data_IF_300978944122
#
_entry.id   IF_300978944122
#
_cell.length_a   1.000
_cell.length_b   1.000
_cell.length_c   1.000
_cell.angle_alpha   90.00
_cell.angle_beta   90.00
_cell.angle_gamma   90.00
#
_symmetry.space_group_name_H-M   'P 1'
#
loop_
_entity.id
_entity.type
_entity.pdbx_description
1 polymer ?
#
# COMPACT_ATOMS: atom_id res chain seq x y z
N UNK A 1 20.18 -2.13 3.28
CA UNK A 1 19.02 -2.19 4.12
C UNK A 1 18.01 -1.10 4.56
N UNK A 2 19.58 0.11 4.83
CA UNK A 2 18.30 1.58 5.52
C UNK A 2 17.34 2.13 4.27
N UNK A 3 17.83 1.75 2.78
CA UNK A 3 16.89 2.32 1.63
C UNK A 3 15.53 1.46 1.65
N UNK A 4 15.47 0.11 1.84
CA UNK A 4 14.69 -0.69 1.32
C UNK A 4 13.13 0.13 2.87
N UNK A 5 13.89 0.09 3.92
CA UNK A 5 13.05 0.32 5.01
C UNK A 5 12.23 1.82 4.69
N UNK A 6 13.14 2.39 4.72
CA UNK A 6 12.66 3.96 4.03
C UNK A 6 11.52 3.95 3.30
N UNK A 7 11.77 2.81 2.83
CA UNK A 7 10.48 2.90 1.28
C UNK A 7 9.39 1.87 1.42
N UNK A 8 9.56 1.29 2.60
CA UNK A 8 8.35 -0.04 3.02
C UNK A 8 6.80 0.62 2.43
N UNK A 9 6.75 1.49 3.26
CA UNK A 9 5.18 2.33 3.46
C UNK A 9 4.87 2.75 1.87
N UNK A 10 5.95 3.00 1.39
CA UNK A 10 5.58 3.62 -0.72
C UNK A 10 5.43 2.43 -1.34
N UNK A 11 6.36 1.47 -1.09
CA UNK A 11 5.73 0.08 -1.48
C UNK A 11 5.10 -1.15 -1.48
N UNK A 12 4.45 -0.65 0.20
CA UNK A 12 3.14 -1.34 0.52
C UNK A 12 1.52 -0.31 -0.26
N UNK A 13 1.50 1.03 -0.20
CA UNK A 13 0.60 1.40 -1.05
C UNK A 13 0.49 1.02 -2.61
N UNK A 14 2.07 1.26 -3.41
CA UNK A 14 2.27 0.50 -4.65
C UNK A 14 1.54 -0.81 -5.11
N UNK A 15 2.11 -2.03 -4.06
CA UNK A 15 1.00 -3.26 -4.04
C UNK A 15 -0.33 -2.41 -4.10
N UNK A 16 -0.89 -2.02 -3.19
CA UNK A 16 -2.02 -1.95 -3.16
C UNK A 16 -2.96 -1.47 -4.60
N UNK A 17 -2.51 -0.18 -4.61
CA UNK A 17 -2.44 0.42 -6.04
C UNK A 17 -2.70 -0.46 -7.46
N UNK A 18 -1.64 -1.66 -7.27
CA UNK A 18 -1.12 -2.60 -8.71
C UNK A 18 -2.41 -3.58 -8.49
N UNK A 19 -3.00 -3.72 -7.36
CA UNK A 19 -3.89 -4.43 -7.10
C UNK A 19 -5.49 -4.12 -7.64
N UNK A 20 -5.54 -2.72 -6.89
CA UNK A 20 -6.67 -1.92 -7.51
C UNK A 20 -6.56 -1.71 -9.28
N UNK A 21 -5.43 -1.60 -9.83
CA UNK A 21 -5.12 -1.46 -11.81
C UNK A 21 -5.80 -3.30 -11.84
N UNK A 22 -5.38 -3.77 -11.25
CA UNK A 22 -5.53 -5.45 -12.05
C UNK A 22 -7.11 -5.85 -11.82
N UNK A 23 -8.05 -5.43 -10.72
CA UNK A 23 -9.00 -5.88 -10.75
C UNK A 23 -9.76 -4.70 -11.48
N UNK A 24 -9.48 -3.84 -11.93
CA UNK A 24 -10.19 -2.75 -13.14
C UNK A 24 -10.03 -3.52 -14.27
N UNK A 25 -8.91 -4.20 -14.69
CA UNK A 25 -8.30 -4.66 -16.12
C UNK A 25 -9.42 -5.94 -15.92
N UNK A 26 -9.48 -6.92 -14.96
CA UNK A 26 -10.09 -8.12 -15.16
C UNK A 26 -11.85 -7.94 -14.63
N UNK A 27 -11.75 -7.34 -14.64
CA UNK A 27 -13.30 -7.01 -14.17
C UNK A 27 -13.99 -7.38 -12.69
N UNK A 28 -12.83 -7.77 -12.08
CA UNK A 28 -13.25 -8.12 -10.79
C UNK A 28 -13.71 -6.95 -9.87
N UNK A 29 -14.14 -5.82 -10.35
CA UNK A 29 -14.67 -4.54 -9.88
C UNK A 29 -15.68 -4.39 -8.56
N UNK A 30 -16.41 -6.11 -8.36
CA UNK A 30 -17.68 -5.89 -7.47
C UNK A 30 -17.08 -6.80 -5.73
N UNK A 31 -15.97 -6.96 -5.92
CA UNK A 31 -15.55 -8.21 -4.93
C UNK A 31 -15.10 -7.57 -3.91
N UNK A 32 -15.89 -6.87 -3.25
CA UNK A 32 -15.54 -5.89 -1.64
C UNK A 32 -14.66 -6.80 -1.00
N UNK A 33 -14.14 -8.23 -0.89
CA UNK A 33 -12.91 -8.70 -0.42
C UNK A 33 -11.91 -8.60 -0.85
N UNK A 34 -11.77 -8.08 -2.09
CA UNK A 34 -10.31 -7.37 -3.00
C UNK A 34 -10.05 -6.04 -3.17
N UNK A 35 -10.99 -5.64 -2.62
CA UNK A 35 -11.47 -3.87 -3.19
C UNK A 35 -10.65 -3.66 -1.57
N UNK A 36 -11.39 -4.23 -0.47
CA UNK A 36 -11.63 -3.81 0.99
C UNK A 36 -9.86 -3.90 1.41
N UNK A 37 -9.34 -5.06 1.21
CA UNK A 37 -7.95 -5.82 1.28
C UNK A 37 -6.82 -4.43 0.70
N UNK A 38 -7.29 -4.29 -0.93
CA UNK A 38 -6.33 -3.53 -1.08
C UNK A 38 -6.66 -1.72 -0.37
N UNK A 39 -7.50 -1.02 -0.06
CA UNK A 39 -7.73 -0.37 0.52
C UNK A 39 -6.81 -0.42 1.96
N UNK A 40 -6.91 -1.40 2.39
CA UNK A 40 -6.63 -1.97 3.59
C UNK A 40 -4.86 -2.09 3.69
N UNK A 41 -4.65 -2.67 2.29
CA UNK A 41 -3.25 -2.37 2.08
C UNK A 41 -2.43 -0.69 1.86
N UNK A 42 -3.10 0.13 1.27
CA UNK A 42 -2.86 1.85 0.61
C UNK A 42 -2.90 2.16 2.53
N UNK A 43 -3.91 1.94 3.11
CA UNK A 43 -3.75 2.71 4.16
C UNK A 43 -2.86 2.10 5.49
N UNK A 44 -2.48 1.16 5.04
CA UNK A 44 -1.30 0.50 6.34
C UNK A 44 0.11 0.84 5.62
N UNK A 45 0.04 0.75 4.12
CA UNK A 45 1.32 1.85 3.90
C UNK A 45 1.47 3.07 3.94
N UNK A 46 0.15 3.94 4.15
CA UNK A 46 0.81 5.14 4.10
C UNK A 46 1.08 5.33 6.13
N UNK A 47 0.33 4.82 6.72
CA UNK A 47 0.71 4.77 8.03
C UNK A 47 2.33 4.59 8.38
N UNK A 48 2.74 3.43 7.94
CA UNK A 48 4.36 3.01 7.47
C UNK A 48 5.12 3.83 7.18
N UNK A 49 4.84 4.62 6.05
CA UNK A 49 5.54 5.53 5.47
C UNK A 49 5.67 6.88 6.46
N UNK A 50 4.56 7.00 7.03
CA UNK A 50 4.42 8.75 8.29
C UNK A 50 5.47 8.02 9.26
N UNK A 51 4.92 6.60 9.88
CA UNK A 51 5.59 6.54 10.88
C UNK A 51 7.87 6.23 10.89
N UNK A 52 7.49 5.55 9.83
CA UNK A 52 8.77 5.16 9.30
C UNK A 52 9.85 6.48 9.31
N UNK A 53 9.26 7.31 8.33
CA UNK A 53 9.74 8.97 8.34
C UNK A 53 9.71 9.87 9.44
N UNK A 54 8.86 9.43 10.01
CA UNK A 54 8.92 10.45 11.62
C UNK A 54 10.12 9.68 12.03
N UNK A 55 10.61 8.53 12.49
CA UNK A 55 11.25 8.10 13.16
C UNK A 55 12.61 8.00 12.55
N UNK A 56 12.73 8.83 11.46
CA UNK A 56 14.36 9.17 10.81
C UNK A 56 14.48 10.28 10.67
N UNK A 57 13.40 11.27 11.02
CA UNK A 57 14.28 12.64 11.61
C UNK A 57 14.21 12.92 12.87
N UNK A 58 13.66 12.48 13.73
CA UNK A 58 13.76 11.53 15.42
C UNK A 58 15.47 11.34 15.34
#
# INVERSE_FOLDING_TARGET
MKGLLKNLGLILILVGVVILLACSFTGNVNNNAILGTSVVLVVLGLISYIVINKKIAD
#
